data_IF_761053201123
#
_entry.id   IF_761053201123
#
_cell.length_a   1.000
_cell.length_b   1.000
_cell.length_c   1.000
_cell.angle_alpha   90.00
_cell.angle_beta   90.00
_cell.angle_gamma   90.00
#
_symmetry.space_group_name_H-M   'P 1'
#
loop_
_entity.id
_entity.type
_entity.pdbx_description
1 polymer ?
#
# COMPACT_ATOMS: atom_id res chain seq x y z
N UNK A 1 72.98 -37.20 -15.47
CA UNK A 1 72.21 -36.78 -14.21
C UNK A 1 71.36 -35.19 -14.52
N UNK A 2 72.12 -34.84 -14.27
CA UNK A 2 72.13 -32.92 -13.86
C UNK A 2 70.78 -32.66 -15.33
N UNK A 3 71.40 -32.89 -16.03
CA UNK A 3 70.73 -32.48 -17.80
C UNK A 3 69.46 -33.15 -17.92
N UNK A 4 69.21 -34.16 -17.70
CA UNK A 4 68.00 -35.40 -17.88
C UNK A 4 66.77 -34.80 -16.97
N UNK A 5 67.71 -34.25 -15.39
CA UNK A 5 66.46 -33.77 -14.40
C UNK A 5 65.84 -32.68 -14.84
N UNK A 6 67.05 -31.53 -15.38
CA UNK A 6 66.31 -30.12 -15.80
C UNK A 6 65.39 -30.45 -17.48
N UNK A 7 65.81 -31.16 -17.98
CA UNK A 7 65.23 -31.68 -19.04
C UNK A 7 63.59 -32.00 -18.57
N UNK A 8 63.48 -32.55 -18.02
CA UNK A 8 62.02 -33.72 -17.38
C UNK A 8 61.23 -31.93 -16.66
N UNK A 9 61.96 -31.45 -15.39
CA UNK A 9 61.59 -30.46 -15.15
C UNK A 9 61.14 -29.45 -16.23
N UNK A 10 61.71 -28.75 -17.20
CA UNK A 10 61.32 -27.89 -18.38
C UNK A 10 60.13 -29.17 -19.09
N UNK A 11 59.97 -29.80 -19.41
CA UNK A 11 58.91 -30.44 -19.74
C UNK A 11 57.47 -30.94 -18.85
N UNK A 12 58.11 -31.35 -17.63
CA UNK A 12 56.72 -31.14 -16.35
C UNK A 12 55.83 -29.72 -16.92
N UNK A 13 57.20 -28.23 -16.63
CA UNK A 13 56.25 -27.07 -16.38
C UNK A 13 55.31 -26.49 -17.86
N UNK A 14 56.45 -26.85 -18.94
CA UNK A 14 55.86 -26.23 -20.33
C UNK A 14 54.37 -27.39 -20.41
N UNK A 15 54.18 -28.64 -19.99
CA UNK A 15 52.80 -29.72 -20.03
C UNK A 15 52.27 -28.68 -19.09
N UNK A 16 52.45 -28.14 -17.90
CA UNK A 16 51.53 -27.57 -16.84
C UNK A 16 50.84 -26.50 -17.38
N UNK A 17 52.20 -25.65 -18.12
CA UNK A 17 51.49 -24.15 -18.83
C UNK A 17 50.64 -24.17 -20.06
N UNK A 18 50.75 -25.53 -20.82
CA UNK A 18 49.94 -25.53 -21.83
C UNK A 18 48.54 -26.32 -21.44
N UNK A 19 48.54 -26.82 -20.27
CA UNK A 19 47.00 -27.43 -19.79
C UNK A 19 46.52 -26.24 -19.36
N UNK A 20 47.38 -25.29 -18.28
CA UNK A 20 46.58 -24.20 -17.69
C UNK A 20 46.02 -23.15 -18.91
N UNK A 21 46.90 -22.82 -19.88
CA UNK A 21 46.57 -22.28 -21.09
C UNK A 21 45.23 -22.59 -21.74
N UNK A 22 44.87 -23.93 -21.48
CA UNK A 22 43.76 -24.22 -22.31
C UNK A 22 42.29 -24.28 -21.29
N UNK A 23 42.67 -24.05 -20.21
CA UNK A 23 41.77 -24.39 -18.91
C UNK A 23 41.18 -23.19 -18.83
N UNK A 24 42.54 -21.88 -18.91
CA UNK A 24 41.91 -20.83 -19.25
C UNK A 24 40.97 -20.76 -20.56
N UNK A 25 41.19 -20.90 -21.48
CA UNK A 25 40.25 -20.83 -22.84
C UNK A 25 39.09 -20.90 -22.60
N UNK A 26 38.88 -22.15 -22.10
CA UNK A 26 37.77 -23.12 -21.94
C UNK A 26 36.57 -22.30 -20.92
N UNK A 27 37.71 -21.48 -19.64
CA UNK A 27 36.88 -20.69 -18.55
C UNK A 27 36.52 -19.62 -19.05
N UNK A 28 37.23 -19.14 -20.27
CA UNK A 28 37.01 -17.13 -20.68
C UNK A 28 35.76 -17.42 -22.24
N UNK A 29 35.60 -18.71 -22.62
CA UNK A 29 34.56 -19.14 -23.63
C UNK A 29 33.36 -19.14 -22.61
N UNK A 30 33.18 -19.99 -21.89
CA UNK A 30 32.05 -20.14 -20.94
C UNK A 30 31.60 -18.91 -20.59
N UNK A 31 32.63 -18.02 -19.68
CA UNK A 31 32.22 -16.46 -18.92
C UNK A 31 31.28 -15.78 -20.41
N UNK A 32 32.31 -15.72 -21.71
CA UNK A 32 31.64 -14.95 -22.45
C UNK A 32 30.46 -15.38 -23.37
N UNK A 33 30.03 -16.70 -23.19
CA UNK A 33 28.82 -17.48 -23.15
C UNK A 33 27.46 -16.80 -22.39
N UNK A 34 28.23 -16.89 -21.00
CA UNK A 34 27.58 -16.64 -19.65
C UNK A 34 26.59 -15.56 -20.21
N UNK A 35 27.79 -14.25 -20.19
CA UNK A 35 27.50 -12.76 -20.26
C UNK A 35 26.98 -12.29 -21.63
N UNK A 36 26.40 -13.30 -22.37
CA UNK A 36 25.80 -13.17 -23.91
C UNK A 36 24.57 -13.20 -23.52
N UNK A 37 24.36 -14.85 -23.07
CA UNK A 37 23.18 -15.36 -22.31
C UNK A 37 22.31 -14.46 -21.23
N UNK A 38 22.81 -13.62 -20.57
CA UNK A 38 22.55 -12.57 -19.18
C UNK A 38 22.29 -11.32 -20.19
N UNK A 39 22.71 -11.04 -20.93
CA UNK A 39 22.65 -9.83 -21.69
C UNK A 39 21.45 -9.97 -22.73
N UNK A 40 21.34 -10.80 -23.09
CA UNK A 40 20.26 -11.72 -24.34
C UNK A 40 18.95 -11.54 -23.63
N UNK A 41 18.92 -12.09 -22.12
CA UNK A 41 18.11 -12.30 -21.17
C UNK A 41 17.34 -10.99 -20.72
N UNK A 42 18.32 -9.84 -20.46
CA UNK A 42 17.96 -8.47 -20.34
C UNK A 42 17.47 -7.63 -21.31
N UNK A 43 17.64 -7.75 -22.39
CA UNK A 43 16.91 -7.00 -23.45
C UNK A 43 15.70 -7.55 -23.56
N UNK A 44 15.67 -9.08 -23.79
CA UNK A 44 14.29 -9.98 -23.65
C UNK A 44 13.40 -9.19 -22.93
N UNK A 45 13.59 -8.77 -21.76
CA UNK A 45 12.97 -9.08 -20.73
C UNK A 45 12.83 -7.32 -19.95
N UNK A 46 13.37 -6.52 -20.47
CA UNK A 46 13.76 -5.07 -20.65
C UNK A 46 14.40 -4.62 -19.60
N UNK A 47 14.80 -5.27 -18.41
CA UNK A 47 15.46 -5.45 -17.22
C UNK A 47 17.09 -4.57 -17.23
N UNK A 48 16.37 -3.02 -17.23
CA UNK A 48 17.62 -1.64 -16.97
C UNK A 48 18.23 -2.40 -15.70
N UNK A 49 17.79 -2.27 -14.61
CA UNK A 49 18.32 -2.58 -13.22
C UNK A 49 17.05 -3.82 -12.34
N UNK A 50 17.25 -5.02 -12.07
CA UNK A 50 16.17 -5.65 -10.93
C UNK A 50 16.05 -4.89 -9.80
N UNK A 51 17.51 -4.36 -8.76
CA UNK A 51 17.63 -3.74 -7.91
C UNK A 51 17.19 -2.56 -7.80
N UNK A 52 16.91 -1.68 -8.44
CA UNK A 52 16.26 -0.56 -9.03
C UNK A 52 14.86 -0.57 -8.96
N UNK A 53 14.27 -1.73 -9.83
CA UNK A 53 12.53 -2.20 -9.71
C UNK A 53 11.95 -2.74 -8.56
N UNK A 54 13.22 -3.53 -7.95
CA UNK A 54 12.29 -3.99 -6.73
C UNK A 54 12.41 -2.88 -5.40
N UNK A 55 13.51 -2.12 -5.18
CA UNK A 55 13.05 -1.15 -4.52
C UNK A 55 11.86 -0.10 -4.46
N UNK A 56 11.40 0.15 -5.77
CA UNK A 56 10.51 0.72 -6.33
C UNK A 56 9.21 0.34 -5.86
N UNK A 57 8.99 -0.76 -6.97
CA UNK A 57 8.01 -2.13 -6.39
C UNK A 57 7.25 -2.16 -4.80
N UNK A 58 8.60 -2.28 -4.20
CA UNK A 58 8.40 -2.33 -2.11
C UNK A 58 7.70 -0.89 -2.14
N UNK A 59 8.67 0.01 -2.28
CA UNK A 59 8.05 1.14 -1.97
C UNK A 59 6.42 1.50 -2.59
N UNK A 60 6.12 1.42 -3.99
CA UNK A 60 4.79 1.57 -4.33
C UNK A 60 3.91 0.10 -3.23
N UNK A 61 4.05 -0.99 -3.14
CA UNK A 61 3.24 -2.19 -1.93
C UNK A 61 3.28 -1.26 -0.93
N UNK A 62 4.02 -0.66 -0.31
CA UNK A 62 3.99 0.11 1.21
C UNK A 62 3.41 1.10 1.07
N UNK A 63 3.14 2.54 0.06
CA UNK A 63 2.47 3.08 -0.07
C UNK A 63 0.74 2.56 0.03
N UNK A 64 0.44 1.90 -0.87
CA UNK A 64 -0.50 1.06 -1.40
C UNK A 64 -1.42 1.01 0.01
N UNK A 65 -0.43 0.15 0.69
CA UNK A 65 -0.28 -0.51 2.07
C UNK A 65 -0.89 0.44 3.55
N UNK A 66 -0.14 1.23 3.04
CA UNK A 66 -0.58 2.94 3.96
C UNK A 66 -1.78 3.47 4.01
N UNK A 67 -2.03 3.72 2.59
CA UNK A 67 -3.36 4.58 1.96
C UNK A 67 -4.69 3.08 2.24
N UNK A 68 -4.45 2.05 2.36
CA UNK A 68 -5.43 0.88 2.44
C UNK A 68 -5.89 0.92 4.18
N UNK A 69 -4.60 1.07 5.18
CA UNK A 69 -5.09 1.37 6.53
C UNK A 69 -5.68 2.39 6.83
N UNK A 70 -5.04 3.51 6.26
CA UNK A 70 -6.18 4.87 6.33
C UNK A 70 -7.42 4.54 6.16
N UNK A 71 -7.91 4.50 4.83
CA UNK A 71 -9.60 3.88 4.65
C UNK A 71 -9.66 3.03 5.53
N UNK A 72 -9.44 2.41 6.10
CA UNK A 72 -9.68 1.12 6.75
C UNK A 72 -10.15 1.61 8.36
N UNK A 73 -9.42 2.76 8.86
CA UNK A 73 -9.60 3.57 9.84
C UNK A 73 -10.78 4.12 9.77
N UNK A 74 -10.68 5.07 8.86
CA UNK A 74 -12.16 5.72 8.29
C UNK A 74 -13.08 5.28 8.23
N UNK A 75 -13.38 3.85 7.74
CA UNK A 75 -14.12 2.89 7.83
C UNK A 75 -14.54 2.66 9.08
N UNK A 76 -13.64 2.33 10.10
CA UNK A 76 -14.01 2.09 11.35
C UNK A 76 -14.50 3.22 12.19
N UNK A 77 -14.02 4.03 12.13
CA UNK A 77 -14.55 5.20 12.40
C UNK A 77 -15.91 5.47 12.40
N UNK A 78 -16.59 5.53 11.03
CA UNK A 78 -17.72 5.40 10.18
C UNK A 78 -18.27 4.64 11.09
N UNK A 79 -17.73 3.28 11.37
CA UNK A 79 -18.73 2.09 11.29
C UNK A 79 -19.32 2.31 13.02
N UNK A 80 -18.41 3.23 14.15
CA UNK A 80 -18.74 3.32 15.51
C UNK A 80 -19.59 4.57 15.37
N UNK A 81 -19.56 5.24 14.20
CA UNK A 81 -20.32 6.42 14.52
C UNK A 81 -21.67 6.43 14.15
N UNK A 82 -22.50 4.91 13.14
CA UNK A 82 -23.29 4.50 12.51
C UNK A 82 -24.02 3.98 13.39
N UNK A 83 -23.33 3.39 14.38
CA UNK A 83 -23.52 2.28 15.77
C UNK A 83 -24.41 3.50 16.68
N UNK A 84 -23.61 4.18 16.88
CA UNK A 84 -23.64 5.01 18.00
C UNK A 84 -25.01 6.07 17.61
N UNK A 85 -25.28 6.46 16.01
CA UNK A 85 -26.40 8.00 16.10
C UNK A 85 -27.89 6.36 16.29
N UNK A 86 -27.36 4.72 15.09
CA UNK A 86 -28.67 3.89 15.67
C UNK A 86 -28.67 3.99 17.06
N UNK A 87 -28.38 4.04 17.90
CA UNK A 87 -28.66 3.59 20.05
C UNK A 87 -29.56 4.88 20.05
N UNK A 88 -29.71 6.27 19.73
CA UNK A 88 -30.47 6.83 19.71
C UNK A 88 -29.90 8.15 21.27
N UNK A 89 -28.55 7.66 21.24
CA UNK A 89 -28.16 8.85 22.15
C UNK A 89 -27.79 10.18 21.86
N UNK A 90 -28.72 10.94 22.49
CA UNK A 90 -28.67 11.88 22.09
C UNK A 90 -27.78 13.05 22.29
N UNK A 91 -26.42 12.84 22.62
CA UNK A 91 -25.04 13.08 22.65
C UNK A 91 -24.11 12.60 22.00
N UNK A 92 -24.36 11.74 20.27
CA UNK A 92 -23.18 11.48 19.43
C UNK A 92 -22.24 12.13 19.36
N UNK A 93 -22.66 13.85 19.44
CA UNK A 93 -21.83 15.06 19.63
C UNK A 93 -20.68 14.97 20.27
N UNK A 94 -20.68 14.54 21.83
CA UNK A 94 -19.89 14.09 22.66
C UNK A 94 -18.63 12.97 22.09
N UNK A 95 -19.02 12.01 21.34
CA UNK A 95 -17.54 11.53 20.83
C UNK A 95 -16.94 12.13 19.76
N UNK A 96 -16.44 13.27 19.23
CA UNK A 96 -16.37 14.36 18.70
C UNK A 96 -14.66 14.62 18.63
N UNK A 97 -13.84 13.92 19.57
CA UNK A 97 -12.35 13.59 19.50
C UNK A 97 -12.06 13.38 17.99
N UNK A 98 -12.48 12.26 17.38
CA UNK A 98 -12.25 11.19 16.31
C UNK A 98 -13.22 11.72 15.12
N UNK A 99 -13.82 12.82 15.09
CA UNK A 99 -13.96 13.43 13.96
C UNK A 99 -13.76 14.37 13.58
N UNK A 100 -12.36 14.91 13.66
CA UNK A 100 -11.43 14.92 12.64
C UNK A 100 -10.55 14.37 11.32
N UNK A 101 -11.08 13.02 11.86
CA UNK A 101 -10.73 11.70 10.66
C UNK A 101 -11.25 11.93 9.58
N UNK A 102 -12.58 12.60 9.81
CA UNK A 102 -13.71 12.61 8.86
C UNK A 102 -13.15 14.22 8.15
N UNK A 103 -12.19 14.06 7.27
CA UNK A 103 -11.73 15.02 5.92
C UNK A 103 -12.86 15.99 5.20
N UNK A 104 -14.01 15.35 5.56
CA UNK A 104 -15.28 16.03 4.33
C UNK A 104 -15.58 17.10 5.98
N UNK A 105 -15.79 18.39 5.04
CA UNK A 105 -16.13 20.26 5.95
C UNK A 105 -17.73 19.61 6.12
N UNK A 106 -18.17 19.31 5.29
CA UNK A 106 -19.89 19.05 5.26
C UNK A 106 -19.97 18.47 6.23
N UNK A 107 -19.39 17.28 6.41
CA UNK A 107 -19.85 16.77 7.43
C UNK A 107 -19.52 17.48 8.89
N UNK A 108 -18.50 17.85 9.22
CA UNK A 108 -18.13 18.95 10.43
C UNK A 108 -19.03 20.00 10.81
N UNK A 109 -19.71 20.76 9.61
CA UNK A 109 -20.71 21.82 9.33
C UNK A 109 -21.67 21.41 9.86
N UNK A 110 -21.74 20.30 9.69
CA UNK A 110 -23.22 19.47 9.74
C UNK A 110 -23.38 19.42 11.97
N UNK A 111 -22.41 18.97 11.83
CA UNK A 111 -22.42 17.95 13.27
C UNK A 111 -22.09 19.37 14.46
N UNK A 112 -21.94 20.81 14.07
CA UNK A 112 -21.48 22.14 14.46
C UNK A 112 -23.10 22.99 14.32
N UNK A 113 -23.75 22.31 13.44
CA UNK A 113 -25.26 23.12 13.08
C UNK A 113 -26.08 22.42 13.68
N UNK A 114 -26.21 20.84 13.77
CA UNK A 114 -26.87 20.53 14.67
C UNK A 114 -26.80 20.70 16.50
N UNK A 115 -25.39 20.60 16.60
CA UNK A 115 -25.14 21.03 18.51
C UNK A 115 -25.51 22.63 18.60
N UNK A 116 -25.39 23.25 17.47
CA UNK A 116 -26.50 24.93 17.99
C UNK A 116 -27.84 24.38 17.82
N UNK A 117 -28.38 23.94 17.03
CA UNK A 117 -30.00 23.96 17.58
C UNK A 117 -30.35 23.00 18.59
N UNK A 118 -29.55 22.18 19.22
CA UNK A 118 -29.76 21.35 20.32
C UNK A 118 -29.59 22.46 21.52
N UNK A 119 -29.04 23.21 21.47
CA UNK A 119 -28.41 24.76 22.60
C UNK A 119 -29.87 25.15 22.08
N UNK A 120 -30.04 25.58 21.34
CA UNK A 120 -31.46 26.41 21.12
C UNK A 120 -32.80 25.67 21.54
N UNK A 121 -32.76 24.33 21.60
CA UNK A 121 -33.91 23.52 21.98
C UNK A 121 -33.69 23.89 23.43
N UNK A 122 -32.51 23.21 24.11
CA UNK A 122 -32.34 23.20 25.37
C UNK A 122 -33.16 24.69 26.05
N UNK A 123 -32.29 26.29 25.78
CA UNK A 123 -32.83 27.30 25.69
C UNK A 123 -34.11 27.92 25.98
N UNK A 124 -35.08 26.85 24.87
CA UNK A 124 -36.16 26.87 24.80
C UNK A 124 -37.17 26.43 25.64
N UNK A 125 -36.74 24.90 26.44
CA UNK A 125 -37.56 24.29 27.15
C UNK A 125 -37.53 24.85 28.49
N UNK A 126 -36.35 25.64 28.25
CA UNK A 126 -36.68 26.66 30.09
C UNK A 126 -37.58 27.46 30.12
N UNK A 127 -38.30 27.96 28.81
CA UNK A 127 -39.55 28.60 28.94
C UNK A 127 -40.86 28.13 28.08
N UNK A 128 -40.29 27.26 27.44
CA UNK A 128 -41.79 26.79 27.00
C UNK A 128 -41.82 24.87 26.82
N UNK A 129 -42.89 24.31 26.81
CA UNK A 129 -42.93 22.63 26.94
C UNK A 129 -42.69 22.19 25.69
N UNK A 130 -42.46 21.22 25.74
CA UNK A 130 -41.80 20.27 24.64
C UNK A 130 -43.72 20.62 23.25
N UNK A 131 -44.37 20.48 23.71
CA UNK A 131 -45.37 20.39 22.66
C UNK A 131 -45.76 21.91 21.78
N UNK A 132 -44.77 22.80 22.83
CA UNK A 132 -44.80 24.31 21.94
C UNK A 132 -44.13 24.51 20.33
N UNK A 133 -44.85 25.01 19.46
CA UNK A 133 -44.94 25.47 18.46
C UNK A 133 -43.20 25.43 17.80
N UNK A 134 -42.41 26.02 18.87
CA UNK A 134 -41.23 27.15 18.57
C UNK A 134 -40.49 25.62 18.52
N UNK A 135 -40.18 24.80 20.06
CA UNK A 135 -39.51 23.70 20.04
C UNK A 135 -39.79 22.54 18.98
N UNK A 136 -41.11 22.13 18.46
CA UNK A 136 -41.74 21.42 17.48
C UNK A 136 -40.54 21.45 16.09
N UNK A 137 -40.42 22.94 15.69
CA UNK A 137 -39.58 23.84 14.95
C UNK A 137 -38.40 22.87 14.84
N UNK A 138 -37.58 23.26 15.73
CA UNK A 138 -36.34 23.12 16.35
C UNK A 138 -35.69 21.65 16.23
N UNK A 139 -37.03 20.93 16.91
CA UNK A 139 -36.91 19.48 16.44
C UNK A 139 -36.85 18.91 15.25
N UNK A 140 -37.36 19.17 14.48
CA UNK A 140 -37.80 19.28 13.28
C UNK A 140 -36.60 19.37 12.38
N UNK A 141 -35.98 20.94 12.43
CA UNK A 141 -34.64 21.24 11.69
C UNK A 141 -33.48 20.03 12.44
N UNK A 142 -33.33 19.67 13.46
CA UNK A 142 -32.53 18.76 14.39
C UNK A 142 -32.49 17.90 13.30
N UNK A 143 -34.01 16.95 13.56
CA UNK A 143 -34.29 15.54 12.49
C UNK A 143 -33.67 15.93 11.32
N UNK A 144 -34.32 17.19 10.00
CA UNK A 144 -33.85 17.05 8.90
C UNK A 144 -32.57 17.33 8.77
N UNK A 145 -31.77 17.77 9.40
CA UNK A 145 -29.92 17.48 9.25
C UNK A 145 -29.43 16.72 9.94
N UNK A 146 -29.79 15.77 10.74
CA UNK A 146 -29.66 14.38 11.31
C UNK A 146 -29.57 13.29 10.50
N UNK A 147 -30.95 13.18 9.73
CA UNK A 147 -31.20 12.95 8.60
C UNK A 147 -30.25 12.48 7.28
N UNK A 148 -30.17 13.85 6.93
CA UNK A 148 -28.84 14.26 6.21
C UNK A 148 -27.59 13.88 6.47
N UNK A 149 -27.41 14.48 7.53
CA UNK A 149 -25.63 13.78 7.87
C UNK A 149 -25.21 12.19 7.94
N UNK A 150 -26.76 11.26 8.07
CA UNK A 150 -26.74 9.85 8.09
C UNK A 150 -25.94 9.33 6.54
N UNK A 151 -27.46 10.20 5.45
CA UNK A 151 -27.22 10.16 4.34
C UNK A 151 -25.57 10.39 4.04
N UNK A 152 -25.01 11.70 4.35
CA UNK A 152 -23.80 12.30 3.80
C UNK A 152 -22.63 10.75 4.17
N UNK A 153 -22.72 10.51 5.47
CA UNK A 153 -21.97 9.04 5.81
C UNK A 153 -22.33 7.97 5.34
N UNK A 154 -23.32 7.54 5.02
CA UNK A 154 -23.28 6.17 4.36
C UNK A 154 -22.90 6.20 2.39
N UNK A 155 -22.94 7.59 2.31
CA UNK A 155 -22.81 7.78 0.71
C UNK A 155 -20.87 8.02 0.96
N UNK A 156 -20.12 8.09 1.81
CA UNK A 156 -19.30 8.23 2.36
C UNK A 156 -18.47 6.87 2.44
N UNK A 157 -19.26 6.08 3.23
CA UNK A 157 -19.03 4.77 3.75
C UNK A 157 -18.60 4.54 2.16
N UNK A 158 -19.57 4.07 1.80
CA UNK A 158 -19.82 3.49 -0.06
C UNK A 158 -18.86 4.10 -0.72
N UNK A 159 -18.46 5.12 -0.72
CA UNK A 159 -17.22 5.45 -1.61
C UNK A 159 -15.70 4.89 -1.12
N UNK A 160 -15.24 5.17 0.29
CA UNK A 160 -14.24 4.54 1.13
C UNK A 160 -14.29 3.05 0.66
N UNK A 161 -15.78 1.87 1.30
CA UNK A 161 -15.14 0.67 0.63
C UNK A 161 -15.47 0.20 -1.12
N UNK A 162 -15.51 0.89 -1.69
CA UNK A 162 -14.72 1.12 -3.17
C UNK A 162 -13.42 1.34 -3.24
N UNK A 163 -12.88 2.29 -2.81
CA UNK A 163 -11.76 2.90 -2.85
C UNK A 163 -10.74 1.55 -1.72
N UNK A 164 -11.39 1.04 -1.13
CA UNK A 164 -10.81 0.19 -0.14
C UNK A 164 -10.18 -1.05 -1.25
N UNK A 165 -11.38 -1.48 -1.73
CA UNK A 165 -11.60 -2.64 -2.98
C UNK A 165 -10.96 -2.48 -4.10
N UNK A 166 -10.72 -1.42 -4.65
CA UNK A 166 -9.57 -0.67 -5.70
C UNK A 166 -8.17 -1.06 -5.22
N UNK A 167 -7.96 -0.41 -3.95
CA UNK A 167 -6.74 -0.78 -3.33
C UNK A 167 -6.15 -1.99 -3.23
N UNK A 168 -7.22 -2.70 -2.81
CA UNK A 168 -6.84 -4.07 -2.69
C UNK A 168 -6.36 -5.06 -3.96
N UNK A 169 -7.10 -4.24 -5.27
CA UNK A 169 -6.50 -5.35 -5.91
C UNK A 169 -5.16 -4.55 -6.96
N UNK A 170 -5.31 -3.15 -6.28
CA UNK A 170 -4.10 -2.69 -6.77
C UNK A 170 -2.49 -3.44 -5.75
N UNK A 171 -2.79 -3.45 -5.11
CA UNK A 171 -1.96 -4.06 -4.15
C UNK A 171 -1.46 -5.85 -4.69
N UNK A 172 -2.78 -6.29 -4.69
CA UNK A 172 -2.24 -8.42 -5.21
C UNK A 172 -1.52 -7.76 -6.54
N UNK A 173 -1.87 -7.09 -7.76
CA UNK A 173 -1.44 -6.86 -8.84
C UNK A 173 -0.02 -6.25 -8.84
N UNK A 174 0.27 -5.63 -7.94
CA UNK A 174 1.59 -5.02 -7.57
C UNK A 174 2.24 -6.39 -6.41
N UNK A 175 1.63 -6.91 -5.83
CA UNK A 175 2.39 -7.94 -5.15
C UNK A 175 2.93 -9.03 -6.46
N UNK A 176 2.23 -9.42 -7.05
CA UNK A 176 2.18 -10.54 -8.33
C UNK A 176 3.57 -10.45 -9.12
N UNK A 177 3.38 -8.68 -9.55
CA UNK A 177 4.82 -8.26 -10.00
C UNK A 177 5.66 -8.23 -9.28
N UNK A 178 6.05 -7.91 -8.25
CA UNK A 178 6.77 -8.18 -7.29
C UNK A 178 7.59 -9.86 -6.63
N UNK A 179 6.77 -10.32 -6.78
CA UNK A 179 6.49 -11.93 -6.92
C UNK A 179 7.78 -12.43 -7.50
N UNK A 180 7.39 -11.78 -8.76
CA UNK A 180 8.20 -12.57 -10.41
C UNK A 180 9.34 -11.85 -10.63
N UNK A 181 10.04 -11.27 -9.50
CA UNK A 181 11.37 -10.51 -9.36
C UNK A 181 12.52 -11.36 -8.89
N UNK A 182 12.16 -11.47 -7.92
CA UNK A 182 13.27 -12.49 -7.50
C UNK A 182 13.24 -14.21 -7.82
N UNK A 183 12.41 -14.82 -9.06
CA UNK A 183 12.55 -15.73 -9.85
C UNK A 183 13.37 -14.95 -10.79
N UNK A 184 13.18 -14.15 -11.60
CA UNK A 184 13.98 -13.42 -13.07
C UNK A 184 15.35 -13.38 -11.80
N UNK A 185 15.87 -13.05 -10.67
CA UNK A 185 17.13 -12.49 -9.93
C UNK A 185 17.62 -13.86 -9.66
N UNK A 186 17.16 -14.96 -9.33
CA UNK A 186 17.42 -16.47 -9.32
C UNK A 186 18.01 -16.90 -10.52
N UNK A 187 17.33 -16.70 -11.73
CA UNK A 187 17.69 -17.25 -13.17
C UNK A 187 18.84 -16.91 -13.45
N UNK A 188 18.98 -15.57 -13.49
CA UNK A 188 19.97 -14.75 -13.64
C UNK A 188 21.37 -14.91 -12.68
N UNK A 189 21.05 -15.25 -11.42
CA UNK A 189 22.47 -16.04 -10.94
C UNK A 189 22.52 -17.07 -11.13
N UNK A 190 21.78 -17.98 -11.32
CA UNK A 190 22.17 -19.25 -12.01
C UNK A 190 22.76 -19.02 -13.20
N UNK A 191 22.18 -18.36 -14.20
CA UNK A 191 23.32 -17.96 -15.40
C UNK A 191 24.85 -17.33 -15.59
N UNK A 192 25.04 -16.77 -14.23
CA UNK A 192 26.61 -16.22 -13.73
C UNK A 192 27.40 -17.14 -13.13
N UNK A 193 26.85 -18.65 -12.68
CA UNK A 193 27.31 -19.29 -11.84
C UNK A 193 28.19 -20.45 -12.89
N UNK A 194 27.30 -21.01 -13.79
CA UNK A 194 28.32 -21.56 -15.36
C UNK A 194 29.39 -21.20 -16.25
#
# INVERSE_FOLDING_TARGET
YIDDYISIKYQAAETTSQFLNNRIDEVSKKLSNSENNIQGYRDDKNIINIRQETETDLRKISQLKIQQTNIKMNLEAIHELNDYIARGKDNFLDLAPNFEAFTDLLSTEMVKKIKQLQGEKKDLLLTYTANDERVKLVDKKIKDHTDYLVESIQNTKKSLDTKYKNLNDDIEEAEKVFIGLPEKEKLMNMMNRD
#
